data_IF_497706136159
#
_entry.id   IF_497706136159
#
_cell.length_a   1.000
_cell.length_b   1.000
_cell.length_c   1.000
_cell.angle_alpha   90.00
_cell.angle_beta   90.00
_cell.angle_gamma   90.00
#
_symmetry.space_group_name_H-M   'P 1'
#
loop_
_entity.id
_entity.type
_entity.pdbx_description
1 polymer ?
#
# COMPACT_ATOMS: atom_id res chain seq x y z
N UNK A 1 -10.22 -26.20 -14.09
CA UNK A 1 -9.27 -26.74 -14.51
C UNK A 1 -7.80 -26.50 -13.61
N UNK A 2 -6.96 -27.38 -12.95
CA UNK A 2 -6.40 -26.89 -12.02
C UNK A 2 -4.63 -26.17 -12.68
N UNK A 3 -4.96 -25.10 -12.79
CA UNK A 3 -3.56 -24.49 -12.95
C UNK A 3 -2.37 -24.30 -11.92
N UNK A 4 -1.70 -25.71 -11.99
CA UNK A 4 -0.76 -26.00 -11.02
C UNK A 4 0.54 -26.39 -12.13
N UNK A 5 0.78 -26.58 -12.86
CA UNK A 5 1.96 -27.04 -13.79
C UNK A 5 3.33 -26.00 -14.03
N UNK A 6 2.90 -24.68 -13.83
CA UNK A 6 4.05 -24.03 -14.47
C UNK A 6 5.08 -23.73 -13.13
N UNK A 7 4.40 -23.34 -12.16
CA UNK A 7 5.50 -23.19 -11.37
C UNK A 7 6.56 -24.15 -10.45
N UNK A 8 5.83 -25.28 -11.08
CA UNK A 8 7.10 -26.61 -11.25
C UNK A 8 7.69 -26.58 -12.34
N UNK A 9 7.93 -26.09 -12.84
CA UNK A 9 8.54 -25.89 -13.72
C UNK A 9 10.08 -25.33 -14.37
N UNK A 10 9.69 -24.14 -13.50
CA UNK A 10 10.42 -22.56 -12.99
C UNK A 10 11.74 -23.53 -12.15
N UNK A 11 10.90 -23.95 -11.08
CA UNK A 11 11.53 -25.05 -10.08
C UNK A 11 12.64 -25.74 -10.51
N UNK A 12 12.03 -26.95 -11.60
CA UNK A 12 13.07 -27.60 -12.37
C UNK A 12 14.23 -26.77 -13.35
N UNK A 13 13.56 -25.91 -13.86
CA UNK A 13 14.91 -25.21 -14.80
C UNK A 13 15.70 -24.45 -13.92
N UNK A 14 15.61 -24.32 -12.96
CA UNK A 14 16.56 -23.15 -11.43
C UNK A 14 17.44 -24.81 -11.21
N UNK A 15 16.92 -25.81 -10.97
CA UNK A 15 17.43 -27.13 -10.24
C UNK A 15 18.18 -28.01 -11.43
N UNK A 16 18.17 -27.65 -12.83
CA UNK A 16 18.69 -27.59 -13.72
C UNK A 16 19.67 -27.23 -14.32
N UNK A 17 20.02 -25.83 -13.51
CA UNK A 17 21.09 -24.86 -14.14
C UNK A 17 20.45 -24.32 -15.19
N UNK A 18 19.49 -23.84 -15.63
CA UNK A 18 18.81 -23.22 -16.62
C UNK A 18 19.57 -21.81 -16.38
N UNK A 19 19.82 -20.95 -17.86
CA UNK A 19 19.78 -19.82 -17.56
C UNK A 19 18.24 -18.81 -18.19
N UNK A 20 17.65 -19.71 -18.98
CA UNK A 20 16.64 -18.75 -19.47
C UNK A 20 15.11 -19.72 -19.11
N UNK A 21 14.08 -19.18 -19.45
CA UNK A 21 12.96 -19.46 -19.16
C UNK A 21 11.69 -19.38 -20.29
N UNK A 22 10.88 -20.40 -21.17
CA UNK A 22 9.70 -19.75 -21.83
C UNK A 22 8.99 -19.29 -21.79
N UNK A 23 8.82 -18.33 -22.18
CA UNK A 23 7.10 -17.33 -21.89
C UNK A 23 6.43 -17.83 -23.13
N UNK A 24 5.04 -18.38 -22.93
CA UNK A 24 3.78 -18.35 -24.30
C UNK A 24 2.88 -17.12 -23.86
N UNK A 25 3.38 -16.18 -25.21
CA UNK A 25 2.45 -15.22 -25.40
C UNK A 25 1.78 -15.03 -26.38
N UNK A 26 0.25 -15.40 -26.71
CA UNK A 26 -0.43 -15.39 -27.87
C UNK A 26 -0.26 -15.88 -29.29
N UNK A 27 0.74 -17.51 -28.85
CA UNK A 27 1.20 -18.56 -30.14
C UNK A 27 2.69 -17.78 -29.62
N UNK A 28 3.38 -17.09 -29.44
CA UNK A 28 4.86 -16.78 -29.41
C UNK A 28 5.39 -17.60 -28.54
N UNK A 29 6.63 -17.99 -28.43
CA UNK A 29 7.59 -18.18 -27.63
C UNK A 29 8.45 -17.21 -27.66
N UNK A 30 8.55 -16.71 -26.08
CA UNK A 30 9.14 -15.92 -25.64
C UNK A 30 10.85 -16.23 -24.85
N UNK A 31 11.76 -15.94 -24.81
CA UNK A 31 12.95 -16.51 -24.05
C UNK A 31 13.62 -15.27 -23.23
N UNK A 32 13.00 -15.15 -21.67
CA UNK A 32 13.27 -14.23 -20.59
C UNK A 32 14.51 -15.15 -19.73
N UNK A 33 15.02 -13.98 -19.19
CA UNK A 33 16.10 -15.00 -18.10
C UNK A 33 15.39 -15.79 -16.99
N UNK A 34 15.50 -16.89 -16.88
CA UNK A 34 14.82 -17.45 -15.30
C UNK A 34 15.62 -16.75 -14.09
N UNK A 35 16.83 -16.06 -14.44
CA UNK A 35 17.41 -15.87 -13.02
C UNK A 35 16.57 -14.08 -12.71
N UNK A 36 16.24 -14.18 -11.56
CA UNK A 36 14.89 -12.60 -11.59
C UNK A 36 16.20 -11.69 -10.78
N UNK A 37 17.47 -12.07 -10.76
CA UNK A 37 18.62 -11.37 -9.98
C UNK A 37 19.62 -10.76 -11.42
N UNK A 38 19.24 -10.59 -11.98
CA UNK A 38 19.52 -10.01 -13.27
C UNK A 38 18.13 -9.53 -14.51
N UNK A 39 17.57 -9.36 -13.81
CA UNK A 39 16.17 -8.65 -14.35
C UNK A 39 16.78 -6.92 -14.12
N UNK A 40 15.88 -6.49 -15.04
CA UNK A 40 16.09 -4.69 -15.01
C UNK A 40 14.74 -4.09 -13.42
N UNK A 41 14.99 -5.06 -12.05
CA UNK A 41 14.17 -4.57 -11.31
C UNK A 41 13.83 -3.83 -11.05
N UNK A 42 14.65 -2.53 -11.24
CA UNK A 42 14.38 -0.90 -11.10
C UNK A 42 13.28 0.00 -12.09
N UNK A 43 13.38 -1.08 -13.42
CA UNK A 43 12.87 -0.37 -14.72
C UNK A 43 11.04 -1.32 -14.22
N UNK A 44 11.52 -2.34 -13.64
CA UNK A 44 10.18 -3.24 -13.08
C UNK A 44 9.10 -2.03 -12.42
N UNK A 45 9.70 -1.63 -11.26
CA UNK A 45 9.54 -0.99 -10.34
C UNK A 45 8.62 0.71 -11.11
N UNK A 46 9.83 1.31 -11.63
CA UNK A 46 9.22 2.46 -12.23
C UNK A 46 9.05 3.01 -13.62
N UNK A 47 9.48 1.97 -14.17
CA UNK A 47 9.15 1.92 -15.73
C UNK A 47 8.67 0.97 -16.30
N UNK A 48 7.34 0.12 -15.60
CA UNK A 48 7.37 -1.59 -16.02
C UNK A 48 6.96 -1.60 -17.60
N UNK A 49 6.85 -0.59 -18.97
CA UNK A 49 6.88 -0.90 -19.81
C UNK A 49 8.41 -0.99 -20.77
N UNK A 50 8.97 -0.11 -20.38
CA UNK A 50 10.64 -0.32 -20.89
C UNK A 50 11.19 -1.07 -20.13
N UNK A 51 10.66 -1.88 -19.19
CA UNK A 51 11.64 -3.43 -18.54
C UNK A 51 10.57 -4.48 -19.63
N UNK A 52 9.73 -4.46 -19.78
CA UNK A 52 9.21 -5.05 -20.98
C UNK A 52 10.18 -5.56 -22.36
N UNK A 53 10.24 -4.00 -22.68
CA UNK A 53 11.00 -4.14 -23.88
C UNK A 53 12.57 -4.49 -23.80
N UNK A 54 13.09 -3.89 -22.62
CA UNK A 54 14.52 -4.79 -21.81
C UNK A 54 14.46 -6.62 -22.03
N UNK A 55 13.76 -6.99 -21.72
CA UNK A 55 13.37 -8.50 -21.38
C UNK A 55 13.04 -8.79 -22.77
N UNK A 56 12.44 -8.20 -23.63
CA UNK A 56 12.45 -8.79 -24.73
C UNK A 56 13.68 -9.00 -25.60
N UNK A 57 14.24 -7.88 -25.73
CA UNK A 57 15.74 -7.87 -26.04
C UNK A 57 15.69 -7.86 -27.69
N UNK A 58 14.49 -7.26 -28.16
CA UNK A 58 14.52 -7.22 -29.60
C UNK A 58 13.65 -8.08 -30.21
N UNK A 59 13.23 -9.69 -29.68
CA UNK A 59 12.80 -10.88 -29.97
C UNK A 59 11.57 -9.99 -30.34
N UNK A 60 10.60 -11.11 -31.33
CA UNK A 60 9.52 -10.56 -31.90
C UNK A 60 8.37 -11.33 -30.94
N UNK A 61 7.00 -10.73 -30.48
CA UNK A 61 6.61 -11.15 -29.94
C UNK A 61 5.17 -11.32 -29.84
N UNK A 62 5.04 -11.14 -31.19
CA UNK A 62 3.61 -11.04 -31.57
C UNK A 62 2.53 -9.71 -31.13
N UNK A 63 2.91 -8.53 -30.68
CA UNK A 63 2.79 -6.96 -30.51
C UNK A 63 3.24 -6.43 -31.84
N UNK A 64 1.80 -5.72 -31.82
CA UNK A 64 1.95 -5.09 -33.28
C UNK A 64 1.97 -3.48 -32.97
N UNK A 65 1.73 -2.66 -34.21
CA UNK A 65 1.85 -1.83 -34.08
C UNK A 65 1.31 -0.60 -33.29
N UNK A 66 -0.05 -1.34 -33.11
CA UNK A 66 -1.43 -1.02 -32.46
C UNK A 66 -1.74 -1.36 -30.99
N UNK A 67 -0.28 -2.16 -30.16
CA UNK A 67 -0.31 -2.60 -29.28
C UNK A 67 -0.56 -2.10 -28.31
N UNK A 68 -1.68 -1.90 -26.67
CA UNK A 68 -2.46 -1.44 -25.89
C UNK A 68 -1.29 -1.62 -24.66
N UNK A 69 -1.54 -0.79 -23.92
CA UNK A 69 -0.98 -0.77 -22.26
C UNK A 69 -1.17 -2.29 -21.54
N UNK A 70 -2.35 -3.05 -21.92
CA UNK A 70 -2.91 -3.80 -21.17
C UNK A 70 -1.74 -5.20 -21.91
N UNK A 71 -1.87 -5.12 -23.27
CA UNK A 71 -1.13 -6.43 -23.75
C UNK A 71 0.31 -6.11 -23.31
N UNK A 72 0.73 -5.18 -23.25
CA UNK A 72 2.11 -5.42 -22.83
C UNK A 72 1.92 -6.05 -21.32
N UNK A 73 0.93 -5.63 -20.29
CA UNK A 73 0.51 -5.72 -18.98
C UNK A 73 0.68 -7.33 -19.28
N UNK A 74 -0.46 -7.99 -20.08
CA UNK A 74 -0.70 -9.14 -20.49
C UNK A 74 0.94 -10.17 -20.43
N UNK A 75 1.73 -9.53 -21.68
CA UNK A 75 3.31 -10.13 -21.56
C UNK A 75 3.71 -10.27 -20.15
N UNK A 76 3.87 -9.09 -19.70
CA UNK A 76 4.41 -8.74 -19.06
C UNK A 76 4.42 -10.02 -17.45
N UNK A 77 2.76 -10.16 -17.48
CA UNK A 77 2.48 -11.22 -16.42
C UNK A 77 3.00 -12.43 -16.95
N UNK A 78 3.24 -12.79 -18.58
CA UNK A 78 3.54 -14.22 -19.09
C UNK A 78 4.92 -14.35 -18.81
N UNK A 79 5.86 -13.52 -18.79
CA UNK A 79 7.37 -13.56 -17.98
C UNK A 79 7.25 -13.83 -17.10
N UNK A 80 6.40 -13.32 -15.78
CA UNK A 80 6.64 -13.30 -14.53
C UNK A 80 6.09 -15.11 -14.71
N UNK A 81 5.30 -15.33 -14.86
CA UNK A 81 4.58 -16.59 -14.80
C UNK A 81 5.54 -17.83 -15.33
N UNK A 82 5.92 -17.46 -16.63
CA UNK A 82 7.65 -18.11 -16.73
C UNK A 82 8.42 -18.21 -15.73
N UNK A 83 8.75 -17.53 -15.51
CA UNK A 83 9.92 -17.52 -14.14
C UNK A 83 9.53 -18.02 -12.62
N UNK A 84 8.15 -18.54 -12.69
CA UNK A 84 7.21 -18.96 -11.56
C UNK A 84 7.48 -17.89 -10.32
N UNK A 85 7.39 -16.71 -10.60
CA UNK A 85 6.88 -15.29 -10.11
C UNK A 85 4.84 -14.73 -10.40
N UNK A 86 4.56 -16.09 -10.69
CA UNK A 86 3.03 -15.72 -11.01
C UNK A 86 2.41 -14.44 -10.00
N UNK A 87 1.17 -13.95 -10.49
CA UNK A 87 0.08 -13.71 -9.23
C UNK A 87 -0.43 -14.68 -8.77
N UNK A 88 -0.70 -14.86 -7.23
CA UNK A 88 -1.95 -15.87 -7.29
C UNK A 88 -2.92 -15.53 -7.35
N UNK A 89 -3.78 -16.59 -7.56
CA UNK A 89 -4.89 -16.82 -8.35
C UNK A 89 -6.03 -15.95 -7.13
N UNK A 90 -5.79 -15.59 -6.22
CA UNK A 90 -7.09 -15.27 -5.03
C UNK A 90 -6.31 -13.18 -5.33
N UNK A 91 -5.01 -13.48 -5.83
CA UNK A 91 -5.20 -11.38 -6.05
C UNK A 91 -6.48 -10.82 -6.88
N UNK A 92 -7.18 -9.96 -6.49
CA UNK A 92 -7.92 -9.31 -7.83
C UNK A 92 -6.92 -8.80 -9.11
N UNK A 93 -7.74 -8.42 -10.31
CA UNK A 93 -6.93 -7.99 -11.08
C UNK A 93 -7.05 -6.61 -10.88
N UNK A 94 -5.71 -6.06 -10.75
CA UNK A 94 -5.61 -4.29 -10.81
C UNK A 94 -5.37 -4.17 -11.66
N UNK A 95 -5.49 -2.45 -12.34
CA UNK A 95 -4.79 -2.05 -14.13
C UNK A 95 -3.88 -1.54 -13.84
N UNK A 96 -3.01 -1.28 -12.68
CA UNK A 96 -1.44 -0.93 -12.78
C UNK A 96 -0.80 -1.88 -12.34
N UNK A 97 -1.25 -3.18 -12.23
CA UNK A 97 -0.26 -4.39 -12.06
C UNK A 97 0.27 -5.05 -12.96
N UNK A 98 2.00 -5.03 -13.07
CA UNK A 98 2.71 -5.34 -13.79
C UNK A 98 3.48 -6.66 -13.26
N UNK A 99 3.79 -7.51 -14.40
CA UNK A 99 5.04 -8.53 -13.75
C UNK A 99 4.28 -9.56 -12.91
N UNK A 100 3.19 -9.98 -12.35
CA UNK A 100 2.38 -10.46 -11.22
C UNK A 100 2.90 -10.63 -10.12
N UNK A 101 3.37 -11.43 -9.35
CA UNK A 101 4.77 -11.23 -7.93
C UNK A 101 5.45 -10.67 -7.92
N UNK A 102 6.54 -9.92 -8.78
CA UNK A 102 7.73 -9.19 -8.55
C UNK A 102 7.88 -7.72 -8.31
N UNK A 103 6.88 -7.02 -8.48
CA UNK A 103 6.53 -5.83 -7.54
C UNK A 103 6.32 -6.01 -6.29
N UNK A 104 5.68 -7.21 -5.91
CA UNK A 104 5.46 -7.00 -4.18
C UNK A 104 6.26 -7.43 -3.67
N UNK A 105 7.24 -8.64 -4.41
CA UNK A 105 8.75 -9.17 -4.10
C UNK A 105 9.49 -8.10 -3.50
N UNK A 106 9.80 -7.15 -4.75
CA UNK A 106 10.49 -6.19 -4.79
C UNK A 106 10.08 -5.22 -3.72
N UNK A 107 9.33 -4.46 -3.31
CA UNK A 107 8.59 -3.75 -2.45
C UNK A 107 9.21 -4.41 -1.30
N UNK A 108 8.99 -5.86 -0.59
CA UNK A 108 9.48 -6.38 0.66
C UNK A 108 10.83 -6.20 0.59
N UNK A 109 11.88 -6.54 -0.75
CA UNK A 109 13.50 -6.82 -0.30
C UNK A 109 13.82 -5.32 -0.10
N UNK A 110 12.55 -4.26 -0.62
CA UNK A 110 13.16 -2.48 -0.27
C UNK A 110 12.93 -2.05 0.79
N UNK A 111 12.02 -2.37 1.65
CA UNK A 111 11.07 -2.05 2.88
C UNK A 111 11.27 -2.47 4.79
N UNK A 112 11.07 -4.26 4.23
CA UNK A 112 10.88 -5.06 4.79
C UNK A 112 11.69 -5.69 5.07
N UNK A 113 13.31 -5.82 4.54
CA UNK A 113 13.96 -6.79 3.84
C UNK A 113 14.59 -7.75 6.05
N UNK A 114 14.64 -6.82 6.92
CA UNK A 114 14.94 -7.13 8.23
C UNK A 114 14.30 -8.44 8.63
N UNK A 115 12.45 -8.19 8.37
CA UNK A 115 11.28 -8.97 8.53
C UNK A 115 11.51 -9.53 7.98
N UNK A 116 11.95 -9.80 6.15
CA UNK A 116 12.15 -10.62 5.47
C UNK A 116 12.84 -11.70 6.30
N UNK A 117 14.03 -11.50 6.41
CA UNK A 117 15.50 -12.27 6.97
C UNK A 117 14.45 -12.83 8.49
N UNK A 118 13.65 -12.31 8.99
CA UNK A 118 13.45 -12.76 10.22
C UNK A 118 12.20 -13.76 10.15
N UNK A 119 11.26 -13.51 9.28
CA UNK A 119 10.32 -14.80 8.93
C UNK A 119 11.03 -15.80 7.81
N UNK A 120 11.73 -15.47 6.93
CA UNK A 120 12.60 -16.55 5.96
C UNK A 120 13.46 -18.12 7.15
N UNK A 121 13.89 -17.20 8.95
CA UNK A 121 14.20 -17.98 9.51
C UNK A 121 13.25 -18.98 10.42
N UNK A 122 12.35 -18.03 10.70
CA UNK A 122 11.93 -18.64 11.76
C UNK A 122 10.70 -19.81 10.67
N UNK A 123 10.38 -19.17 9.58
CA UNK A 123 8.57 -20.54 9.30
C UNK A 123 9.83 -21.61 8.32
N UNK A 124 11.39 -20.89 7.97
CA UNK A 124 10.97 -22.09 6.72
C UNK A 124 12.89 -22.47 7.33
N UNK A 125 13.63 -21.75 8.46
CA UNK A 125 15.25 -22.57 8.61
C UNK A 125 15.86 -21.90 8.17
N UNK A 126 15.48 -21.00 6.51
CA UNK A 126 16.31 -20.09 5.79
C UNK A 126 17.01 -19.21 5.94
N UNK A 127 18.80 -18.86 5.93
CA UNK A 127 19.53 -17.77 6.04
C UNK A 127 18.98 -17.14 4.87
N UNK A 128 18.48 -15.61 4.83
CA UNK A 128 18.70 -14.80 4.07
C UNK A 128 19.95 -14.31 3.25
N UNK A 129 21.04 -13.95 4.05
CA UNK A 129 22.48 -14.00 3.61
C UNK A 129 22.76 -15.01 2.44
N UNK A 130 21.92 -16.22 2.05
CA UNK A 130 22.12 -17.38 1.23
C UNK A 130 22.02 -16.33 -0.15
N UNK A 131 21.08 -15.78 0.06
CA UNK A 131 20.97 -14.52 -1.53
C UNK A 131 21.89 -13.95 -2.19
N UNK A 132 22.76 -13.59 -1.30
CA UNK A 132 24.13 -13.10 -1.85
C UNK A 132 25.06 -14.21 -2.26
N UNK A 133 25.39 -15.37 -1.82
CA UNK A 133 26.03 -16.15 -2.57
C UNK A 133 25.30 -16.69 -3.91
N UNK A 134 24.04 -16.58 -4.09
CA UNK A 134 23.12 -17.18 -5.04
C UNK A 134 22.52 -18.88 -4.81
N UNK A 135 22.84 -18.82 -3.89
CA UNK A 135 22.18 -20.33 -3.28
C UNK A 135 20.55 -20.21 -2.63
N UNK A 136 20.12 -18.55 -2.53
CA UNK A 136 18.98 -18.75 -2.16
C UNK A 136 17.93 -17.71 -3.17
N UNK A 137 17.95 -18.39 -4.37
CA UNK A 137 16.99 -16.98 -5.74
C UNK A 137 15.92 -16.57 -5.13
N UNK A 138 15.75 -15.29 -5.86
CA UNK A 138 14.34 -14.35 -5.50
C UNK A 138 13.38 -15.13 -5.71
N UNK A 139 13.28 -15.71 -7.00
CA UNK A 139 12.06 -16.88 -6.99
C UNK A 139 12.16 -18.19 -5.83
N UNK A 140 12.74 -18.52 -5.32
CA UNK A 140 12.72 -19.48 -4.25
C UNK A 140 11.95 -18.30 -3.03
N UNK A 141 12.65 -17.19 -2.97
CA UNK A 141 11.86 -16.32 -1.69
C UNK A 141 10.77 -16.00 -1.78
N UNK A 142 10.19 -15.82 -3.04
CA UNK A 142 8.67 -15.35 -3.41
C UNK A 142 7.57 -16.66 -2.74
N UNK A 143 8.54 -18.03 -3.38
CA UNK A 143 7.61 -19.32 -3.25
C UNK A 143 7.04 -19.05 -1.58
N UNK A 144 8.48 -18.87 -1.10
CA UNK A 144 8.48 -18.71 0.44
C UNK A 144 7.42 -17.56 1.28
N UNK A 145 7.32 -16.72 1.00
CA UNK A 145 6.52 -15.37 1.03
C UNK A 145 5.30 -14.82 0.43
N UNK A 146 4.86 -15.66 -0.21
CA UNK A 146 3.46 -15.38 -1.31
C UNK A 146 2.64 -15.49 -0.20
N UNK A 147 2.67 -16.49 0.42
CA UNK A 147 1.49 -17.31 1.33
C UNK A 147 1.73 -17.29 2.91
N UNK A 148 2.27 -16.24 3.53
CA UNK A 148 2.60 -15.87 4.76
C UNK A 148 1.56 -15.83 5.53
N UNK A 149 1.60 -16.23 6.82
CA UNK A 149 1.27 -16.30 8.01
C UNK A 149 0.60 -14.91 8.31
N UNK A 150 -0.60 -14.69 9.01
CA UNK A 150 -0.85 -13.39 9.58
C UNK A 150 0.23 -13.43 10.75
N UNK A 151 0.41 -13.49 11.54
CA UNK A 151 1.63 -13.24 12.38
C UNK A 151 2.73 -13.19 12.15
N UNK A 152 2.86 -13.08 10.94
CA UNK A 152 4.56 -12.79 10.34
C UNK A 152 4.78 -11.79 10.59
N UNK A 153 6.54 -11.25 10.33
CA UNK A 153 6.72 -10.03 10.81
C UNK A 153 6.74 -8.68 9.55
N UNK A 154 6.33 -9.31 8.18
CA UNK A 154 6.30 -9.31 7.35
C UNK A 154 5.22 -8.34 7.55
N UNK A 155 3.80 -9.34 7.25
CA UNK A 155 2.77 -8.77 7.39
C UNK A 155 2.07 -7.95 8.41
N UNK A 156 2.58 -7.76 9.62
CA UNK A 156 2.63 -7.24 10.83
C UNK A 156 3.46 -5.36 10.49
N UNK A 157 4.26 -5.76 9.62
CA UNK A 157 5.27 -4.21 9.45
C UNK A 157 4.62 -3.38 8.42
N UNK A 158 3.95 -4.27 7.58
CA UNK A 158 2.96 -4.18 6.08
C UNK A 158 1.68 -3.23 7.06
N UNK A 159 1.33 -4.05 8.40
CA UNK A 159 -0.03 -3.70 9.06
C UNK A 159 -0.03 -2.13 10.25
N UNK A 160 1.28 -1.27 9.84
CA UNK A 160 1.82 -0.86 10.60
C UNK A 160 2.27 -0.93 12.41
N UNK A 161 3.10 -2.29 12.20
CA UNK A 161 3.29 -2.75 13.60
C UNK A 161 1.95 -4.02 14.39
N UNK A 162 1.14 -3.71 13.37
CA UNK A 162 -0.08 -4.44 14.15
C UNK A 162 -0.27 -6.00 13.49
N UNK A 163 -1.01 -6.84 14.02
CA UNK A 163 -1.30 -7.79 13.47
C UNK A 163 -2.76 -7.70 12.74
N UNK A 164 -2.65 -8.36 11.41
CA UNK A 164 -3.91 -8.34 10.62
C UNK A 164 -5.26 -8.95 11.43
N UNK A 165 -6.24 -8.37 10.94
CA UNK A 165 -7.63 -8.73 11.53
C UNK A 165 -7.92 -10.41 11.00
N UNK A 166 -8.01 -10.64 11.81
CA UNK A 166 -8.89 -12.55 11.18
C UNK A 166 -10.03 -12.58 11.26
N UNK A 167 -10.67 -13.28 10.60
CA UNK A 167 -12.16 -13.83 10.56
C UNK A 167 -12.90 -13.53 11.74
N UNK A 168 -11.79 -14.58 12.94
CA UNK A 168 -12.19 -15.04 14.17
C UNK A 168 -12.45 -13.28 15.08
N UNK A 169 -11.50 -12.43 14.79
CA UNK A 169 -11.20 -10.87 15.44
C UNK A 169 -12.65 -10.11 14.79
N UNK A 170 -12.80 -10.46 13.23
CA UNK A 170 -13.93 -9.63 12.95
C UNK A 170 -15.52 -10.13 13.72
N UNK A 171 -15.15 -11.50 13.71
CA UNK A 171 -16.39 -12.10 14.53
C UNK A 171 -16.41 -11.29 15.76
N UNK A 172 -15.25 -11.92 16.41
CA UNK A 172 -15.35 -11.49 18.31
C UNK A 172 -16.05 -9.79 18.13
N UNK A 173 -15.64 -9.06 17.33
CA UNK A 173 -16.09 -7.67 17.30
C UNK A 173 -17.17 -7.45 17.15
N UNK A 174 -17.93 -8.12 16.34
CA UNK A 174 -19.61 -8.28 16.27
C UNK A 174 -20.17 -9.07 17.01
N UNK A 175 -19.40 -9.97 18.05
CA UNK A 175 -20.62 -10.76 19.07
C UNK A 175 -20.59 -9.26 19.99
N UNK A 176 -19.17 -8.51 20.24
CA UNK A 176 -18.62 -7.54 21.42
C UNK A 176 -19.89 -6.34 20.83
N UNK A 177 -19.94 -6.41 19.87
CA UNK A 177 -21.21 -4.86 19.15
C UNK A 177 -22.32 -5.17 19.85
N UNK A 178 -22.80 -6.75 19.09
CA UNK A 178 -24.63 -7.06 19.72
C UNK A 178 -24.37 -7.24 21.17
N UNK A 179 -23.34 -7.83 21.77
CA UNK A 179 -23.74 -7.46 23.46
C UNK A 179 -24.17 -6.31 24.21
N UNK A 180 -22.79 -5.50 23.75
CA UNK A 180 -23.37 -3.72 24.06
C UNK A 180 -23.67 -2.97 23.35
N UNK A 181 -23.85 -2.79 21.97
CA UNK A 181 -24.54 -2.06 21.67
C UNK A 181 -23.55 -1.07 21.06
N UNK A 182 -21.99 -1.27 21.21
CA UNK A 182 -20.89 -0.38 20.63
C UNK A 182 -20.25 -0.71 19.74
N UNK A 183 -19.87 -0.34 18.64
CA UNK A 183 -18.67 -0.79 17.68
C UNK A 183 -17.20 -0.92 18.68
N UNK A 184 -16.57 -2.38 18.83
CA UNK A 184 -15.51 -2.66 19.24
C UNK A 184 -14.52 -1.68 19.02
N UNK A 185 -13.69 -0.84 20.17
CA UNK A 185 -12.90 0.25 19.66
C UNK A 185 -11.77 -0.16 18.44
N UNK A 186 -11.01 -1.42 18.75
CA UNK A 186 -10.15 -2.01 18.31
C UNK A 186 -10.19 -2.14 16.50
N UNK A 187 -11.54 -2.20 16.16
CA UNK A 187 -12.20 -2.85 15.11
C UNK A 187 -11.32 -1.97 13.78
N UNK A 188 -11.29 -2.30 12.87
CA UNK A 188 -10.49 -1.81 11.38
C UNK A 188 -11.84 -1.09 10.60
N UNK A 189 -12.06 -0.02 10.39
CA UNK A 189 -13.32 0.60 9.63
C UNK A 189 -13.15 -0.14 8.10
N UNK A 190 -14.34 -0.81 8.10
CA UNK A 190 -14.41 -0.86 6.54
C UNK A 190 -14.31 0.23 5.38
N UNK A 191 -14.16 -0.15 4.28
CA UNK A 191 -14.07 1.00 3.35
C UNK A 191 -15.13 2.38 3.42
N UNK A 192 -15.99 1.83 3.05
CA UNK A 192 -17.57 2.66 3.52
C UNK A 192 -17.64 3.61 4.68
N UNK A 193 -17.48 2.83 5.55
CA UNK A 193 -16.81 3.46 6.98
C UNK A 193 -15.53 4.49 7.13
N UNK A 194 -14.88 3.92 6.23
CA UNK A 194 -13.71 5.07 6.28
C UNK A 194 -13.84 6.56 5.50
N UNK A 195 -14.98 5.70 4.46
CA UNK A 195 -15.07 7.25 3.35
C UNK A 195 -16.07 7.92 4.20
N UNK A 196 -16.94 7.78 4.74
CA UNK A 196 -18.12 8.26 5.88
C UNK A 196 -17.12 9.13 7.03
N UNK A 197 -16.53 8.64 7.72
CA UNK A 197 -15.56 8.95 8.81
C UNK A 197 -14.23 10.03 8.22
N UNK A 198 -13.53 9.91 7.04
CA UNK A 198 -13.59 10.81 6.40
C UNK A 198 -13.59 12.27 6.12
N UNK A 199 -14.98 12.02 5.60
CA UNK A 199 -16.21 13.56 5.41
C UNK A 199 -16.86 13.84 7.00
N UNK A 200 -16.65 12.96 7.65
CA UNK A 200 -17.26 13.46 9.13
C UNK A 200 -16.11 14.09 9.26
N UNK A 201 -14.56 14.26 9.19
CA UNK A 201 -13.57 14.35 9.72
C UNK A 201 -13.43 16.22 9.22
N UNK A 202 -13.46 16.07 7.73
CA UNK A 202 -13.79 17.25 7.21
C UNK A 202 -14.48 17.96 7.11
N UNK A 203 -15.97 18.03 7.45
CA UNK A 203 -17.11 18.76 7.95
C UNK A 203 -16.71 18.94 9.14
N UNK A 204 -16.29 18.55 10.19
CA UNK A 204 -15.63 18.79 11.80
C UNK A 204 -14.50 20.07 11.54
N UNK A 205 -13.49 19.88 10.28
CA UNK A 205 -12.27 20.29 9.77
C UNK A 205 -13.36 22.09 9.66
N UNK A 206 -13.90 22.25 8.23
CA UNK A 206 -14.77 23.05 7.82
C UNK A 206 -15.38 23.85 9.05
N UNK A 207 -16.13 23.53 9.94
CA UNK A 207 -17.02 23.56 11.13
C UNK A 207 -15.35 24.29 11.89
N UNK A 208 -14.68 24.19 12.31
CA UNK A 208 -13.98 24.42 13.12
C UNK A 208 -13.34 25.87 12.62
N UNK A 209 -12.85 25.84 11.33
CA UNK A 209 -12.66 27.25 10.56
C UNK A 209 -13.54 28.20 10.38
N UNK A 210 -14.74 28.00 10.22
CA UNK A 210 -15.83 29.03 10.01
C UNK A 210 -15.56 29.19 11.73
N UNK A 211 -15.90 28.34 12.34
CA UNK A 211 -15.88 29.45 13.52
C UNK A 211 -15.32 29.96 14.06
N UNK A 212 -13.59 29.72 13.71
CA UNK A 212 -12.15 30.37 13.54
C UNK A 212 -12.57 31.96 13.18
N UNK A 213 -13.20 32.19 11.76
CA UNK A 213 -13.22 32.99 11.02
C UNK A 213 -14.33 33.76 11.42
N UNK A 214 -15.61 33.48 12.56
CA UNK A 214 -16.55 34.02 13.20
C UNK A 214 -16.30 34.95 14.02
N UNK A 215 -14.86 34.30 14.85
CA UNK A 215 -14.29 34.61 16.06
C UNK A 215 -13.54 35.70 15.55
N UNK A 216 -12.33 36.00 14.72
CA UNK A 216 -11.95 36.83 13.82
C UNK A 216 -12.55 37.98 13.71
N UNK A 217 -14.18 37.82 12.28
CA UNK A 217 -15.03 39.02 12.39
C UNK A 217 -15.58 39.56 13.43
N UNK A 218 -15.93 39.00 14.38
CA UNK A 218 -16.58 39.37 15.78
C UNK A 218 -15.16 39.93 16.65
N UNK A 219 -13.96 39.99 16.20
CA UNK A 219 -12.65 40.56 17.24
C UNK A 219 -12.48 41.84 16.19
N UNK A 220 -12.56 41.62 15.15
CA UNK A 220 -12.27 42.81 13.93
C UNK A 220 -13.49 43.75 14.16
N UNK A 221 -14.93 43.66 14.66
CA UNK A 221 -15.70 44.36 14.50
C UNK A 221 -16.20 44.86 15.97
N UNK A 222 -15.44 44.16 16.54
CA UNK A 222 -15.06 44.86 18.22
C UNK A 222 -13.64 45.75 18.29
N UNK A 223 -13.22 46.08 16.83
CA UNK A 223 -12.19 46.89 16.89
C UNK A 223 -12.74 48.35 16.03
N UNK A 224 -13.84 49.15 16.54
CA UNK A 224 -13.37 50.55 15.78
C UNK A 224 -13.26 51.05 17.39
N UNK A 225 -12.13 52.01 17.24
CA UNK A 225 -11.80 52.94 18.15
C UNK A 225 -12.78 53.84 18.53
N UNK A 226 -13.97 53.59 19.80
CA UNK A 226 -14.46 54.63 20.32
C UNK A 226 -13.72 54.70 21.62
N UNK A 227 -13.55 56.35 21.97
CA UNK A 227 -12.98 56.61 22.92
C UNK A 227 -13.13 56.04 24.24
N UNK A 228 -12.41 54.90 24.92
CA UNK A 228 -12.73 54.01 26.68
C UNK A 228 -12.67 55.17 27.64
N UNK A 229 -12.21 56.30 27.47
CA UNK A 229 -12.61 57.64 28.13
C UNK A 229 -13.53 58.62 28.40
N UNK A 230 -14.61 58.65 27.52
CA UNK A 230 -16.08 59.17 28.13
C UNK A 230 -16.74 58.87 28.54
N UNK A 231 -17.34 57.53 29.14
CA UNK A 231 -18.02 56.97 29.87
C UNK A 231 -17.52 57.16 31.67
N UNK A 232 -16.06 56.98 32.00
CA UNK A 232 -15.90 57.41 32.43
C UNK A 232 -15.91 58.60 33.20
N UNK A 233 -14.82 59.56 32.18
CA UNK A 233 -15.46 60.66 32.70
C UNK A 233 -16.69 61.24 32.73
N UNK A 234 -17.77 60.93 32.31
CA UNK A 234 -19.71 61.02 32.57
C UNK A 234 -19.91 60.81 33.55
N UNK A 235 -19.21 59.37 34.17
CA UNK A 235 -19.35 58.84 35.50
C UNK A 235 -19.04 59.94 36.33
N UNK A 236 -17.87 60.12 36.61
CA UNK A 236 -16.67 61.02 37.47
C UNK A 236 -17.48 62.41 37.60
N UNK A 237 -17.84 63.32 36.47
CA UNK A 237 -18.68 64.45 36.13
C UNK A 237 -20.26 64.67 36.91
N UNK A 238 -20.82 63.51 36.83
CA UNK A 238 -22.14 62.96 37.16
C UNK A 238 -21.85 63.17 38.65
N UNK A 239 -20.80 61.97 39.15
CA UNK A 239 -20.41 61.83 40.85
C UNK A 239 -20.40 63.26 41.42
N UNK A 240 -19.42 64.03 40.63
CA UNK A 240 -19.08 65.68 41.16
C UNK A 240 -20.26 66.40 41.44
N UNK A 241 -20.97 66.68 40.24
CA UNK A 241 -22.24 67.24 40.67
C UNK A 241 -23.07 67.05 41.65
N UNK A 242 -23.36 65.27 41.65
CA UNK A 242 -24.14 65.31 42.73
C UNK A 242 -23.39 65.63 44.27
N UNK A 243 -22.56 65.41 44.65
CA UNK A 243 -21.63 65.81 45.70
C UNK A 243 -20.98 67.55 45.80
N UNK A 244 -21.63 68.24 45.17
CA UNK A 244 -21.70 69.15 45.10
C UNK A 244 -22.75 70.46 45.35
N UNK A 245 -23.84 69.15 44.89
CA UNK A 245 -24.97 70.07 45.60
C UNK A 245 -25.75 69.36 47.33
N UNK A 246 -24.94 70.60 48.23
CA UNK A 246 -25.68 70.37 49.65
C UNK A 246 -25.00 71.97 50.18
#
# INVERSE_FOLDING_TARGET
>A
MKVAAKTSEAARLEALGATEAEALFRGHTIRVPLNLEVWPLNLVREHPFNAVDYLLNGQECGLYDDATVDDYRELSDAMADAVGVSRLPETPAAPDQWFGGIPTLVNILDRYEDDLASDLQRFWGVEYAERFTGTLSLRRIWTYIRRLDPASSIVRAQNGGKEQWTEQMFILASVYQALTGEIYPGRPLRPHEVAKALEAMQAKADHVANLKERQAAYAAKSSPAAPAVSAMEQAVANRRHELGKR
#
